data_IF_582062334950
#
_entry.id   IF_582062334950
#
_cell.length_a   1.000
_cell.length_b   1.000
_cell.length_c   1.000
_cell.angle_alpha   90.00
_cell.angle_beta   90.00
_cell.angle_gamma   90.00
#
_symmetry.space_group_name_H-M   'P 1'
#
loop_
_entity.id
_entity.type
_entity.pdbx_description
1 polymer ?
#
# COMPACT_ATOMS: atom_id res chain seq x y z
N UNK A 1 9.01 -20.19 28.70
CA UNK A 1 7.82 -20.66 28.71
C UNK A 1 6.93 -19.14 27.82
N UNK A 2 7.05 -19.87 26.31
CA UNK A 2 6.34 -18.64 25.78
C UNK A 2 4.59 -18.68 25.40
N UNK A 3 4.40 -17.85 26.08
CA UNK A 3 3.21 -17.13 26.05
C UNK A 3 3.09 -16.76 25.22
N UNK A 4 1.97 -18.26 23.87
CA UNK A 4 1.33 -18.16 22.82
C UNK A 4 -0.22 -16.70 22.73
N UNK A 5 0.23 -15.66 22.43
CA UNK A 5 -0.45 -14.67 22.22
C UNK A 5 -1.47 -14.78 21.10
N UNK A 6 -2.57 -14.87 21.17
CA UNK A 6 -3.54 -15.35 20.37
C UNK A 6 -3.90 -14.56 19.24
N UNK A 7 -3.65 -15.31 17.97
CA UNK A 7 -3.37 -14.81 16.86
C UNK A 7 -4.99 -14.15 16.22
N UNK A 8 -4.76 -12.64 16.71
CA UNK A 8 -6.41 -12.06 16.26
C UNK A 8 -6.85 -12.50 14.75
N UNK A 9 -7.71 -13.08 15.10
CA UNK A 9 -8.36 -13.94 13.41
C UNK A 9 -8.88 -12.98 12.75
N UNK A 10 -8.05 -12.05 10.99
CA UNK A 10 -8.73 -11.11 10.95
C UNK A 10 -9.59 -10.30 11.43
N UNK A 11 -9.74 -9.30 11.62
CA UNK A 11 -10.80 -8.22 12.53
C UNK A 11 -11.41 -7.68 11.64
N UNK A 12 -12.61 -8.20 12.04
CA UNK A 12 -13.91 -7.82 11.30
C UNK A 12 -14.33 -6.85 11.27
N UNK A 13 -14.56 -5.73 10.66
CA UNK A 13 -15.04 -4.05 11.18
C UNK A 13 -15.48 -4.15 12.42
N UNK A 14 -15.62 -3.37 13.54
CA UNK A 14 -16.48 -3.94 14.48
C UNK A 14 -17.92 -3.03 14.20
N UNK A 15 -19.19 -4.16 14.60
CA UNK A 15 -20.25 -3.61 14.33
C UNK A 15 -20.25 -2.00 14.92
N UNK A 16 -20.01 -1.87 16.00
CA UNK A 16 -19.95 -0.01 16.17
C UNK A 16 -19.45 0.54 15.26
N UNK A 17 -18.49 0.30 14.64
CA UNK A 17 -18.23 1.03 13.51
C UNK A 17 -19.10 1.36 12.28
N UNK A 18 -19.85 -0.35 11.99
CA UNK A 18 -20.57 0.19 10.57
C UNK A 18 -21.75 0.89 10.80
N UNK A 19 -22.45 0.62 12.45
CA UNK A 19 -23.56 0.96 12.80
C UNK A 19 -23.44 2.63 12.85
N UNK A 20 -22.09 3.38 13.26
CA UNK A 20 -21.65 4.65 13.31
C UNK A 20 -21.74 5.28 11.77
N UNK A 21 -21.47 4.61 10.95
CA UNK A 21 -21.33 4.68 9.62
C UNK A 21 -22.99 5.15 9.09
N UNK A 22 -23.50 4.08 9.30
CA UNK A 22 -24.91 3.75 8.60
C UNK A 22 -26.00 4.75 9.58
N UNK A 23 -25.54 5.29 10.73
CA UNK A 23 -26.43 6.33 11.35
C UNK A 23 -26.22 7.56 11.23
N UNK A 24 -24.73 8.04 10.41
CA UNK A 24 -24.07 9.14 9.78
C UNK A 24 -24.54 9.07 8.32
N UNK A 25 -24.79 7.98 7.63
CA UNK A 25 -25.09 7.91 6.41
C UNK A 25 -26.30 7.00 5.98
N UNK A 26 -27.77 7.25 6.13
CA UNK A 26 -28.57 6.34 6.11
C UNK A 26 -28.85 5.82 4.91
N UNK A 27 -28.76 6.20 3.48
CA UNK A 27 -29.15 6.03 2.35
C UNK A 27 -27.95 5.02 1.79
N UNK A 28 -26.89 4.13 2.66
CA UNK A 28 -25.53 3.48 2.64
C UNK A 28 -26.45 2.01 3.12
N UNK A 29 -26.40 0.75 2.81
CA UNK A 29 -26.71 -0.27 2.93
C UNK A 29 -25.18 -0.54 4.18
N UNK A 30 -25.51 -1.18 5.30
CA UNK A 30 -24.30 -1.65 6.38
C UNK A 30 -23.50 -2.24 5.43
N UNK A 31 -24.25 -3.67 4.71
CA UNK A 31 -23.39 -4.35 4.05
C UNK A 31 -22.15 -3.75 3.07
N UNK A 32 -22.71 -2.66 2.34
CA UNK A 32 -21.95 -1.47 1.42
C UNK A 32 -20.61 -1.41 2.37
N UNK A 33 -21.45 -0.77 3.47
CA UNK A 33 -19.90 -0.24 4.43
C UNK A 33 -19.52 -0.84 4.59
N UNK A 34 -19.80 -2.58 5.89
CA UNK A 34 -18.42 -3.09 5.93
C UNK A 34 -17.80 -3.52 4.59
N UNK A 35 -18.24 -3.55 3.89
CA UNK A 35 -17.47 -4.38 2.36
C UNK A 35 -16.22 -3.46 2.01
N UNK A 36 -16.95 -1.87 2.21
CA UNK A 36 -15.90 -0.73 1.72
C UNK A 36 -14.67 -0.70 2.78
N UNK A 37 -15.50 -0.31 3.96
CA UNK A 37 -14.30 -0.79 5.21
C UNK A 37 -12.72 -1.73 5.08
N UNK A 38 -13.42 -3.23 4.66
CA UNK A 38 -12.52 -3.94 4.53
C UNK A 38 -11.57 -3.74 3.58
N UNK A 39 -12.05 -3.05 2.79
CA UNK A 39 -11.48 -2.82 1.05
C UNK A 39 -9.91 -1.57 1.85
N UNK A 40 -9.88 -0.88 2.76
CA UNK A 40 -9.28 0.25 3.06
C UNK A 40 -9.14 -0.06 4.65
N UNK A 41 -9.23 -1.01 4.40
CA UNK A 41 -8.03 -1.52 5.69
C UNK A 41 -6.95 -2.60 5.81
N UNK A 42 -5.82 -2.15 6.69
CA UNK A 42 -4.89 -3.68 6.64
C UNK A 42 -5.77 -4.16 8.01
N UNK A 43 -5.68 -5.53 7.74
CA UNK A 43 -5.99 -6.97 8.86
C UNK A 43 -5.03 -6.68 9.87
N UNK A 44 -3.24 -6.23 9.62
CA UNK A 44 -2.77 -6.14 11.27
C UNK A 44 -1.93 -5.01 11.10
N UNK A 45 -0.82 -4.44 11.89
CA UNK A 45 0.06 -4.10 12.16
C UNK A 45 1.46 -4.12 11.41
N UNK A 46 2.00 -5.28 10.98
CA UNK A 46 2.92 -5.66 10.15
C UNK A 46 2.28 -5.35 8.74
N UNK A 47 0.82 -5.50 8.18
CA UNK A 47 0.71 -5.41 6.45
C UNK A 47 0.89 -4.16 6.31
N UNK A 48 0.70 -3.07 7.23
CA UNK A 48 0.87 -1.65 7.37
C UNK A 48 2.62 -1.31 7.15
N UNK A 49 3.13 -1.62 7.88
CA UNK A 49 4.34 -1.95 7.90
C UNK A 49 5.24 -2.13 6.69
N UNK A 50 4.56 -3.17 5.95
CA UNK A 50 5.17 -3.39 5.01
C UNK A 50 4.88 -2.89 3.63
N UNK A 51 3.53 -2.21 3.79
CA UNK A 51 2.89 -1.24 3.01
C UNK A 51 3.47 0.25 3.19
N UNK A 52 3.57 0.47 4.45
CA UNK A 52 4.34 1.81 4.64
C UNK A 52 6.28 1.48 3.54
N UNK A 53 6.52 0.38 3.94
CA UNK A 53 7.85 0.24 3.73
C UNK A 53 7.91 0.30 1.90
N UNK A 54 7.06 -0.36 1.59
CA UNK A 54 7.17 -0.44 -0.19
C UNK A 54 6.59 0.67 -0.49
N UNK A 55 5.97 1.60 -0.13
CA UNK A 55 5.41 3.10 -0.44
C UNK A 55 7.08 4.10 -0.54
N UNK A 56 7.47 3.80 0.84
CA UNK A 56 9.18 4.62 0.72
C UNK A 56 9.90 3.92 -0.34
N UNK A 57 10.03 2.99 -0.62
CA UNK A 57 10.52 2.28 -1.66
C UNK A 57 10.16 2.69 -2.96
N UNK A 58 9.04 2.67 -3.25
CA UNK A 58 8.40 3.76 -4.75
C UNK A 58 8.72 4.49 -4.81
N UNK A 59 8.71 5.59 -3.70
CA UNK A 59 9.19 7.43 -3.74
C UNK A 59 10.45 7.28 -3.82
N UNK A 60 10.96 6.29 -3.34
CA UNK A 60 12.57 7.05 -3.47
C UNK A 60 13.00 6.14 -4.80
N UNK A 61 12.28 5.26 -5.53
CA UNK A 61 12.70 4.91 -6.84
C UNK A 61 12.40 6.18 -7.74
N UNK A 62 11.05 6.36 -7.89
CA UNK A 62 10.87 7.45 -8.40
C UNK A 62 11.46 8.60 -8.77
N UNK A 63 11.90 9.36 -7.05
CA UNK A 63 12.72 10.33 -6.95
C UNK A 63 14.10 9.86 -8.06
N UNK A 64 14.72 8.68 -7.63
CA UNK A 64 16.25 8.09 -8.07
C UNK A 64 15.57 8.32 -9.73
N UNK A 65 14.74 8.06 -10.40
CA UNK A 65 14.26 7.54 -11.55
C UNK A 65 14.78 9.43 -12.54
N UNK A 66 14.09 10.35 -11.80
CA UNK A 66 14.38 11.84 -12.07
C UNK A 66 15.80 12.14 -11.83
N UNK A 67 15.80 11.91 -10.90
CA UNK A 67 17.63 12.81 -10.94
C UNK A 67 18.90 12.38 -10.77
N UNK A 68 18.82 10.69 -10.81
CA UNK A 68 20.18 10.32 -11.65
C UNK A 68 20.31 10.51 -13.29
N UNK A 69 21.57 11.13 -13.09
CA UNK A 69 22.11 11.26 -14.71
C UNK A 69 22.61 10.02 -15.33
N UNK A 70 22.68 10.02 -16.31
CA UNK A 70 22.95 9.04 -17.15
C UNK A 70 24.77 8.70 -17.21
N UNK A 71 24.98 7.91 -17.02
CA UNK A 71 26.55 7.32 -17.53
C UNK A 71 27.33 8.12 -18.08
N UNK A 72 28.64 8.04 -17.41
CA UNK A 72 29.72 8.88 -18.44
C UNK A 72 29.86 7.99 -20.00
N UNK A 73 29.94 6.56 -19.19
CA UNK A 73 30.44 5.80 -20.47
C UNK A 73 29.40 5.42 -21.19
N UNK A 74 29.92 5.81 -23.00
CA UNK A 74 29.28 5.99 -24.04
C UNK A 74 28.20 4.57 -24.24
N UNK A 75 28.80 3.20 -24.07
CA UNK A 75 28.30 1.91 -24.21
C UNK A 75 27.27 1.71 -23.07
N UNK A 76 27.16 2.24 -21.96
CA UNK A 76 26.35 2.30 -20.98
C UNK A 76 25.54 3.37 -21.20
N UNK A 77 25.38 4.87 -21.34
CA UNK A 77 24.36 5.93 -21.57
C UNK A 77 23.23 5.46 -23.10
N UNK A 78 24.05 4.45 -23.75
CA UNK A 78 23.05 4.21 -25.24
C UNK A 78 22.17 2.96 -24.79
N UNK A 79 22.37 2.39 -23.62
CA UNK A 79 21.52 1.20 -23.08
C UNK A 79 20.28 1.70 -22.16
N UNK A 80 20.93 2.80 -21.26
CA UNK A 80 19.96 3.58 -20.73
C UNK A 80 18.95 4.42 -21.08
N UNK A 81 19.82 5.22 -22.36
CA UNK A 81 18.69 5.71 -22.86
C UNK A 81 17.50 5.45 -23.29
N UNK A 82 17.92 4.24 -24.41
CA UNK A 82 17.43 3.07 -24.78
C UNK A 82 15.84 2.76 -23.97
N UNK A 83 16.33 2.24 -22.80
CA UNK A 83 15.55 2.06 -21.47
C UNK A 83 14.64 3.01 -20.72
N UNK A 84 15.28 4.12 -20.98
CA UNK A 84 14.68 5.08 -20.21
C UNK A 84 13.36 5.60 -20.11
N UNK A 85 12.97 5.58 -21.27
CA UNK A 85 11.35 5.28 -21.86
C UNK A 85 10.43 4.17 -21.48
N UNK A 86 10.90 2.93 -20.70
CA UNK A 86 9.97 2.40 -20.07
C UNK A 86 10.31 2.18 -18.39
N UNK A 87 10.79 3.04 -18.01
CA UNK A 87 10.50 3.34 -16.36
C UNK A 87 9.00 3.52 -16.10
N UNK A 88 8.72 2.18 -16.14
CA UNK A 88 7.44 1.55 -15.54
C UNK A 88 7.11 0.60 -15.13
N UNK A 89 8.06 -0.48 -14.89
CA UNK A 89 7.72 -2.03 -15.28
C UNK A 89 8.59 -2.38 -14.01
N UNK A 90 8.88 -1.54 -12.66
CA UNK A 90 8.44 -2.05 -11.39
C UNK A 90 7.28 -1.78 -10.41
#
# INVERSE_FOLDING_TARGET
MAEDEPVEEGQEAPDDFVEGWATMIPVLDPALIRRVARRCSYDDGEECAVELAATIILEWSSVLDHVTPLSEDPSVRRVQAALGDRRGWL
#
